data_IF_952522834852
#
_entry.id   IF_952522834852
#
_cell.length_a   1.000
_cell.length_b   1.000
_cell.length_c   1.000
_cell.angle_alpha   90.00
_cell.angle_beta   90.00
_cell.angle_gamma   90.00
#
_symmetry.space_group_name_H-M   'P 1'
#
loop_
_entity.id
_entity.type
_entity.pdbx_description
1 polymer ?
#
# COMPACT_ATOMS: atom_id res chain seq x y z
N UNK A 1 -32.79 -19.33 17.15
CA UNK A 1 -32.22 -19.18 16.18
C UNK A 1 -30.49 -17.95 17.16
N UNK A 2 -29.51 -18.31 17.06
CA UNK A 2 -28.18 -17.63 17.06
C UNK A 2 -28.01 -16.56 16.10
N UNK A 3 -28.35 -15.69 16.27
CA UNK A 3 -27.88 -14.81 14.92
C UNK A 3 -25.93 -15.22 15.12
N UNK A 4 -25.57 -15.40 14.04
CA UNK A 4 -24.29 -15.30 13.88
C UNK A 4 -23.83 -14.08 13.81
N UNK A 5 -23.18 -13.79 15.00
CA UNK A 5 -21.94 -12.37 15.26
C UNK A 5 -21.06 -12.52 13.82
N UNK A 6 -20.96 -11.36 12.79
CA UNK A 6 -19.80 -11.02 11.53
C UNK A 6 -18.71 -10.92 13.00
N UNK A 7 -17.49 -11.81 13.17
CA UNK A 7 -16.70 -11.58 14.25
C UNK A 7 -16.14 -10.50 13.41
N UNK A 8 -16.15 -9.56 13.77
CA UNK A 8 -15.26 -8.07 13.42
C UNK A 8 -14.00 -8.76 14.19
N UNK A 9 -13.01 -9.15 13.11
CA UNK A 9 -11.23 -8.69 13.98
C UNK A 9 -11.10 -7.47 14.70
N UNK A 10 -10.54 -7.39 15.63
CA UNK A 10 -10.20 -6.62 16.43
C UNK A 10 -9.52 -5.16 15.91
N UNK A 11 -10.57 -4.46 15.03
CA UNK A 11 -9.86 -3.54 13.90
C UNK A 11 -8.80 -2.45 14.44
N UNK A 12 -7.52 -2.77 15.12
CA UNK A 12 -6.96 -1.48 15.69
C UNK A 12 -6.80 -0.68 14.00
N UNK A 13 -6.62 1.07 14.27
CA UNK A 13 -6.21 1.68 13.40
C UNK A 13 -5.52 1.16 12.50
N UNK A 14 -4.64 0.36 12.21
CA UNK A 14 -3.23 -0.09 11.79
C UNK A 14 -3.72 -1.65 11.37
N UNK A 15 -4.64 -2.46 11.31
CA UNK A 15 -4.91 -3.91 11.25
C UNK A 15 -5.60 -4.26 9.82
N UNK A 16 -5.10 -5.09 8.87
CA UNK A 16 -3.59 -5.19 8.45
C UNK A 16 -3.00 -4.42 8.23
N UNK A 17 -4.04 -3.27 6.87
CA UNK A 17 -3.89 -2.12 6.42
C UNK A 17 -4.28 -0.79 7.41
N UNK A 18 -3.52 0.13 7.16
CA UNK A 18 -3.53 1.45 8.37
C UNK A 18 -4.82 2.00 7.86
N UNK A 19 -5.54 2.58 8.65
CA UNK A 19 -6.90 3.34 7.94
C UNK A 19 -6.95 4.12 7.97
N UNK A 20 -5.55 5.36 7.75
CA UNK A 20 -5.20 6.02 7.19
C UNK A 20 -5.08 6.15 5.32
N UNK A 21 -4.67 4.69 5.36
CA UNK A 21 -4.63 4.30 4.21
C UNK A 21 -5.50 3.67 3.00
N UNK A 22 -6.54 2.98 4.14
CA UNK A 22 -8.16 3.25 3.73
C UNK A 22 -8.50 4.27 3.22
N UNK A 23 -8.37 5.39 4.16
CA UNK A 23 -9.28 6.37 4.01
C UNK A 23 -8.72 7.49 2.68
N UNK A 24 -7.12 7.78 2.22
CA UNK A 24 -6.18 8.13 1.94
C UNK A 24 -6.71 8.86 0.58
N UNK A 25 -6.72 10.20 -0.12
CA UNK A 25 -7.01 10.29 -1.90
C UNK A 25 -5.79 10.95 -2.41
N UNK A 26 -4.85 10.56 -1.49
CA UNK A 26 -3.60 10.51 -2.08
C UNK A 26 -3.46 9.31 -3.01
N UNK A 27 -2.61 9.77 -4.52
CA UNK A 27 -2.24 8.68 -5.57
C UNK A 27 -1.15 8.03 -4.97
N UNK A 28 -1.03 6.67 -5.73
CA UNK A 28 0.63 5.78 -5.06
C UNK A 28 1.98 6.84 -5.37
N UNK A 29 1.91 7.89 -6.64
CA UNK A 29 3.30 8.68 -6.84
C UNK A 29 3.03 9.51 -5.32
N UNK A 30 2.10 10.47 -5.07
CA UNK A 30 2.22 11.06 -3.90
C UNK A 30 2.60 10.83 -2.59
N UNK A 31 1.93 9.53 -2.42
CA UNK A 31 2.82 9.04 -1.39
C UNK A 31 4.20 8.66 -1.69
N UNK A 32 4.43 7.88 -2.75
CA UNK A 32 5.73 7.83 -2.89
C UNK A 32 7.06 8.98 -2.77
N UNK A 33 6.22 9.97 -3.19
CA UNK A 33 7.10 11.18 -3.26
C UNK A 33 7.31 11.47 -1.89
N UNK A 34 6.30 11.62 -0.82
CA UNK A 34 6.08 12.22 0.29
C UNK A 34 7.32 10.91 1.27
N UNK A 35 6.98 9.69 0.88
CA UNK A 35 8.09 8.96 1.11
C UNK A 35 9.58 9.25 0.92
N UNK A 36 10.18 9.42 -0.29
CA UNK A 36 11.16 9.61 -0.54
C UNK A 36 11.79 10.76 0.15
N UNK A 37 10.66 11.77 0.57
CA UNK A 37 11.10 13.44 0.82
C UNK A 37 11.18 12.92 2.91
N UNK A 38 10.20 12.30 3.22
CA UNK A 38 10.11 12.30 4.67
C UNK A 38 11.00 10.86 5.29
N UNK A 39 11.15 9.84 4.56
CA UNK A 39 11.53 8.87 4.48
C UNK A 39 12.55 8.16 3.75
N UNK A 40 13.55 9.06 3.36
CA UNK A 40 14.60 8.36 2.38
C UNK A 40 14.54 7.17 2.02
N UNK A 41 15.63 7.05 3.81
CA UNK A 41 16.08 5.48 3.56
C UNK A 41 14.83 4.20 2.96
N UNK A 42 13.66 4.24 3.31
CA UNK A 42 12.92 3.42 3.05
C UNK A 42 12.54 3.51 1.25
N UNK A 43 12.30 4.74 1.08
CA UNK A 43 12.12 4.86 -0.65
C UNK A 43 13.59 4.60 -1.74
N UNK A 44 14.79 4.42 -0.68
CA UNK A 44 15.80 4.27 -1.36
C UNK A 44 16.12 2.46 -1.89
N UNK A 45 15.77 1.69 -0.41
CA UNK A 45 15.29 0.75 -0.15
C UNK A 45 14.16 0.17 -0.82
N UNK A 46 13.25 0.62 -0.87
CA UNK A 46 12.04 -0.01 -2.00
C UNK A 46 12.57 0.18 -4.00
N UNK A 47 13.10 1.09 -3.76
CA UNK A 47 13.60 1.25 -5.03
C UNK A 47 14.83 0.50 -6.10
N UNK A 48 15.56 0.19 -4.88
CA UNK A 48 16.66 -0.92 -4.93
C UNK A 48 16.38 -2.25 -5.15
N UNK A 49 14.92 -2.68 -4.77
CA UNK A 49 14.02 -4.12 -4.68
C UNK A 49 13.75 -4.02 -5.94
N UNK A 50 12.97 -2.96 -6.08
CA UNK A 50 11.76 -2.98 -7.29
C UNK A 50 12.68 -3.00 -8.46
N UNK A 51 13.74 -2.07 -8.49
CA UNK A 51 14.82 -1.99 -10.03
C UNK A 51 15.06 -3.80 -10.03
N UNK A 52 15.45 -4.65 -9.10
CA UNK A 52 16.16 -6.23 -9.25
C UNK A 52 15.37 -6.71 -9.35
N UNK A 53 13.69 -6.27 -9.84
CA UNK A 53 12.33 -7.31 -10.41
C UNK A 53 12.50 -6.98 -11.83
N UNK A 54 12.15 -8.05 -12.60
CA UNK A 54 11.57 -8.15 -13.79
C UNK A 54 10.83 -7.17 -14.28
N UNK A 55 10.50 -6.42 -15.48
CA UNK A 55 9.72 -5.42 -15.79
C UNK A 55 8.00 -5.73 -16.04
N UNK A 56 7.79 -6.84 -15.60
CA UNK A 56 6.68 -7.73 -15.42
C UNK A 56 6.60 -7.18 -14.48
N UNK A 57 7.40 -7.92 -13.04
CA UNK A 57 6.80 -7.43 -11.73
C UNK A 57 6.78 -6.04 -11.18
N UNK A 58 7.74 -5.60 -11.87
CA UNK A 58 7.70 -3.69 -11.76
C UNK A 58 5.91 -3.47 -12.22
N UNK A 59 5.87 -3.71 -13.30
CA UNK A 59 4.44 -3.84 -14.07
C UNK A 59 3.04 -4.06 -13.14
N UNK A 60 3.22 -5.02 -12.28
CA UNK A 60 2.49 -5.90 -11.89
C UNK A 60 2.00 -4.67 -10.48
N UNK A 61 3.58 -4.64 -10.22
CA UNK A 61 3.12 -3.87 -8.57
C UNK A 61 2.60 -2.29 -8.66
N UNK A 62 2.84 -1.56 -9.89
CA UNK A 62 2.51 -0.27 -10.24
C UNK A 62 0.74 -0.51 -10.48
N UNK A 63 0.68 -1.10 -11.26
CA UNK A 63 -1.11 -1.51 -11.56
C UNK A 63 -1.77 -1.98 -10.47
N UNK A 64 -1.09 -2.71 -9.15
CA UNK A 64 -1.70 -3.63 -7.93
C UNK A 64 -2.12 -2.07 -7.57
N UNK A 65 -0.97 -0.96 -6.96
CA UNK A 65 -1.12 -0.39 -6.39
C UNK A 65 -2.24 0.96 -6.71
N UNK A 66 -2.19 0.96 -8.04
CA UNK A 66 -3.40 1.90 -8.39
C UNK A 66 -4.36 1.26 -8.55
N UNK A 67 -4.68 0.37 -8.61
CA UNK A 67 -5.96 -0.77 -8.54
C UNK A 67 -6.07 -0.66 -7.35
N UNK A 68 -5.48 -1.11 -6.09
CA UNK A 68 -5.54 -0.94 -4.40
C UNK A 68 -6.69 0.68 -4.19
N UNK A 69 -5.54 1.70 -4.93
CA UNK A 69 -6.21 3.18 -4.35
C UNK A 69 -7.25 3.46 -5.28
N UNK A 70 -7.27 3.18 -6.71
CA UNK A 70 -8.84 3.59 -7.22
C UNK A 70 -10.26 2.73 -6.34
N UNK A 71 -9.96 1.73 -5.65
CA UNK A 71 -10.90 1.51 -4.89
C UNK A 71 -11.92 2.68 -3.56
N UNK A 72 -12.89 2.46 -3.80
CA UNK A 72 -13.61 3.14 -2.15
C UNK A 72 -13.08 2.43 -1.00
N UNK A 73 -13.07 2.87 0.13
CA UNK A 73 -13.30 2.51 1.77
C UNK A 73 -13.61 1.26 1.46
N UNK A 74 -14.98 0.57 1.36
CA UNK A 74 -15.57 -0.53 1.29
C UNK A 74 -14.80 -1.80 0.69
N UNK A 75 -14.07 -1.26 -0.50
CA UNK A 75 -13.40 -2.28 -1.29
C UNK A 75 -12.10 -2.27 -0.50
N UNK A 76 -11.37 -0.73 -0.06
CA UNK A 76 -10.06 -1.41 0.05
C UNK A 76 -10.25 -2.16 1.78
N UNK A 77 -11.08 -1.74 2.42
CA UNK A 77 -11.48 -2.79 3.95
C UNK A 77 -11.51 -3.50 3.84
N UNK A 78 -12.32 -4.48 2.31
CA UNK A 78 -12.60 -5.64 2.03
C UNK A 78 -11.47 -6.63 1.75
N UNK A 79 -10.48 -5.78 1.32
CA UNK A 79 -9.05 -6.10 0.61
C UNK A 79 -8.17 -6.59 1.98
N UNK A 80 -8.34 -5.89 2.70
CA UNK A 80 -7.66 -5.43 3.70
C UNK A 80 -7.66 -6.93 4.65
N UNK A 81 -9.48 -7.45 4.74
CA UNK A 81 -9.29 -8.61 5.28
C UNK A 81 -9.07 -9.79 4.83
N UNK A 82 -9.77 -9.76 3.39
CA UNK A 82 -9.15 -10.50 2.73
C UNK A 82 -7.25 -11.66 2.39
N UNK A 83 -6.29 -10.02 3.06
CA UNK A 83 -5.17 -10.40 3.01
C UNK A 83 -4.89 -11.04 4.69
N UNK A 84 -5.62 -10.53 5.46
CA UNK A 84 -5.32 -11.06 6.78
C UNK A 84 -5.92 -12.62 7.02
N UNK A 85 -6.63 -12.77 6.44
CA UNK A 85 -7.53 -14.27 6.56
C UNK A 85 -7.18 -15.48 5.43
N UNK A 86 -6.59 -15.43 4.35
CA UNK A 86 -6.02 -15.92 3.21
C UNK A 86 -4.75 -15.49 3.05
N UNK A 87 -3.78 -16.05 2.98
CA UNK A 87 -2.40 -16.46 2.60
C UNK A 87 -2.06 -16.35 1.78
N UNK A 88 -3.16 -16.96 0.93
CA UNK A 88 -2.80 -16.99 -0.65
C UNK A 88 -3.38 -15.88 -1.72
N UNK A 89 -4.23 -14.46 -0.87
CA UNK A 89 -5.20 -14.01 -1.58
C UNK A 89 -4.74 -13.06 -2.25
N UNK A 90 -3.01 -12.22 -1.88
CA UNK A 90 -2.58 -11.59 -3.00
C UNK A 90 -0.95 -12.24 -3.62
N UNK A 91 -1.19 -12.57 -4.61
CA UNK A 91 0.03 -13.48 -5.54
C UNK A 91 0.93 -12.55 -5.88
N UNK A 92 1.14 -11.12 -5.37
CA UNK A 92 1.82 -10.64 -6.36
C UNK A 92 3.18 -10.52 -4.72
N UNK A 93 2.58 -10.90 -4.00
CA UNK A 93 3.89 -11.17 -2.68
C UNK A 93 4.38 -12.49 -3.07
N UNK A 94 3.80 -13.50 -3.42
CA UNK A 94 4.76 -14.62 -3.66
C UNK A 94 5.68 -13.93 -4.77
N UNK A 95 5.51 -13.37 -5.72
CA UNK A 95 6.59 -12.96 -6.83
C UNK A 95 7.20 -12.02 -5.91
N UNK A 96 7.19 -11.02 -4.95
CA UNK A 96 7.48 -9.66 -4.32
C UNK A 96 6.99 -9.43 -3.26
N UNK A 97 7.55 -10.28 -2.06
CA UNK A 97 6.81 -9.66 -0.77
C UNK A 97 6.87 -7.99 -0.21
N UNK A 98 7.88 -7.44 -0.69
CA UNK A 98 7.93 -5.78 -0.50
C UNK A 98 7.21 -5.36 -1.11
N UNK A 99 6.49 -5.54 -2.67
CA UNK A 99 6.08 -4.75 -3.12
C UNK A 99 5.28 -3.36 -2.26
N UNK A 100 4.12 -4.10 -1.60
CA UNK A 100 3.69 -2.82 -0.52
C UNK A 100 4.58 -2.09 0.42
N UNK A 101 5.75 -2.22 0.76
CA UNK A 101 6.30 -1.54 2.05
C UNK A 101 6.57 -0.08 2.12
N UNK A 102 6.17 0.88 1.26
CA UNK A 102 5.96 1.66 1.44
C UNK A 102 3.96 2.65 1.37
N UNK A 103 3.28 1.69 1.18
CA UNK A 103 1.97 1.91 1.42
C UNK A 103 1.66 1.48 2.35
N UNK A 104 1.40 0.02 2.55
CA UNK A 104 1.05 -0.52 3.89
C UNK A 104 1.78 -1.37 4.84
N UNK A 105 2.77 -2.07 4.24
CA UNK A 105 3.17 -2.96 4.93
C UNK A 105 4.59 -2.62 5.91
N UNK A 106 4.99 -1.54 5.92
CA UNK A 106 5.15 -0.27 6.97
C UNK A 106 4.70 0.56 7.22
N UNK A 107 3.94 0.23 8.64
CA UNK A 107 2.83 1.18 9.09
C UNK A 107 3.06 2.28 9.38
N UNK A 108 4.72 2.71 10.00
CA UNK A 108 5.13 4.00 10.41
C UNK A 108 5.70 5.02 9.20
N UNK A 109 5.75 4.32 7.84
CA UNK A 109 6.08 4.98 7.10
C UNK A 109 4.84 5.37 6.28
N UNK A 110 4.13 4.26 6.04
CA UNK A 110 2.82 4.67 5.70
C UNK A 110 2.12 5.73 6.32
N UNK A 111 2.17 5.58 7.77
CA UNK A 111 1.45 7.17 8.31
C UNK A 111 2.14 8.14 8.32
N UNK A 112 3.64 8.33 8.23
CA UNK A 112 4.42 9.63 7.64
C UNK A 112 3.91 10.32 6.28
N UNK A 113 3.97 9.44 5.36
CA UNK A 113 3.73 9.53 4.25
C UNK A 113 2.12 10.15 3.84
N UNK A 114 1.19 9.51 4.21
CA UNK A 114 -0.12 9.68 4.39
C UNK A 114 -0.45 11.26 5.06
N UNK A 115 0.31 11.63 6.16
CA UNK A 115 0.15 13.13 6.76
C UNK A 115 0.69 14.24 5.35
N UNK A 116 1.58 13.76 4.55
CA UNK A 116 1.76 15.13 3.99
C UNK A 116 2.43 14.73 2.47
N UNK A 117 0.65 13.55 1.77
CA UNK A 117 1.04 13.06 0.36
C UNK A 117 0.38 14.47 -0.17
N UNK A 118 -0.39 15.20 0.27
CA UNK A 118 -1.32 15.99 -0.49
C UNK A 118 -0.33 17.54 -1.31
N UNK A 119 0.64 17.34 -0.44
CA UNK A 119 1.65 18.47 -0.82
C UNK A 119 2.59 17.96 -2.08
N UNK A 120 2.05 16.65 -2.68
CA UNK A 120 3.23 16.03 -3.62
C UNK A 120 1.98 16.35 -5.14
N UNK A 121 3.10 16.47 -6.34
CA UNK A 121 2.36 16.79 -7.56
C UNK A 121 1.82 15.16 -8.10
N UNK A 122 0.38 15.01 -8.12
CA UNK A 122 -0.72 13.76 -8.28
C UNK A 122 0.18 13.03 -9.78
N UNK A 123 -0.28 12.02 -10.11
CA UNK A 123 0.53 11.20 -10.81
C UNK A 123 2.14 11.30 -11.50
N UNK A 124 2.62 11.67 -10.67
CA UNK A 124 3.93 12.07 -11.36
C UNK A 124 4.84 10.75 -11.78
N UNK A 125 5.22 10.05 -12.35
CA UNK A 125 6.02 8.67 -12.66
C UNK A 125 6.83 8.97 -12.63
N UNK A 126 7.50 10.40 -12.60
CA UNK A 126 9.45 10.85 -12.45
C UNK A 126 9.68 9.66 -10.66
N UNK A 127 8.31 9.30 -10.16
CA UNK A 127 9.30 8.36 -8.20
C UNK A 127 9.23 7.07 -8.64
N UNK A 128 9.10 6.20 -9.69
CA UNK A 128 9.32 5.22 -9.96
C UNK A 128 11.09 5.20 -10.96
N UNK A 129 11.86 5.99 -11.40
CA UNK A 129 12.64 6.67 -12.19
C UNK A 129 13.57 6.69 -10.99
N UNK A 130 14.42 5.84 -10.40
CA UNK A 130 15.28 5.80 -9.39
C UNK A 130 16.53 5.44 -9.89
#
# INVERSE_FOLDING_TARGET
MAATGVAVADATDDYPIPNRMLRTTCTAEQIMAAVRDVRPVYYERYMIDYNNKSPEVQTAARDRIHWFLSMDYAGRRQYSENIATDIYYEQLAFAWPNWAKLFFNNKGVAARATDVCAQYPVDDPGVWNW
#
